data_IF_174404158515
#
_entry.id   IF_174404158515
#
_cell.length_a   1.000
_cell.length_b   1.000
_cell.length_c   1.000
_cell.angle_alpha   90.00
_cell.angle_beta   90.00
_cell.angle_gamma   90.00
#
_symmetry.space_group_name_H-M   'P 1'
#
loop_
_entity.id
_entity.type
_entity.pdbx_description
1 polymer ?
#
# COMPACT_ATOMS: atom_id res chain seq x y z
N UNK A 1 33.07 12.06 12.27
CA UNK A 1 31.45 11.70 11.32
C UNK A 1 30.29 12.39 11.29
N UNK A 2 30.41 13.01 10.25
CA UNK A 2 28.90 13.86 9.77
C UNK A 2 27.67 13.18 9.83
N UNK A 3 26.69 14.05 10.00
CA UNK A 3 25.09 13.97 10.40
C UNK A 3 24.44 13.13 8.70
N UNK A 4 25.13 13.53 7.71
CA UNK A 4 25.05 12.24 6.35
C UNK A 4 25.73 11.81 6.33
N UNK A 5 26.73 11.15 6.91
CA UNK A 5 27.44 9.67 6.76
C UNK A 5 26.43 9.01 7.89
N UNK A 6 25.81 9.38 8.66
CA UNK A 6 24.45 8.38 9.59
C UNK A 6 23.74 8.03 8.74
N UNK A 7 22.82 8.95 8.36
CA UNK A 7 21.79 8.73 7.29
C UNK A 7 21.94 7.84 6.50
N UNK A 8 23.10 7.94 5.09
CA UNK A 8 23.55 6.91 4.41
C UNK A 8 23.67 5.45 5.17
N UNK A 9 24.25 5.60 5.93
CA UNK A 9 24.59 4.31 6.70
C UNK A 9 23.31 3.92 7.14
N UNK A 10 21.98 4.42 7.99
CA UNK A 10 20.76 3.82 8.27
C UNK A 10 20.32 3.36 6.72
N UNK A 11 20.11 4.11 5.69
CA UNK A 11 19.36 3.87 4.43
C UNK A 11 19.93 2.09 3.65
N UNK A 12 21.12 1.99 3.88
CA UNK A 12 21.92 0.63 3.31
C UNK A 12 21.69 -0.16 4.34
N UNK A 13 21.40 -0.33 5.53
CA UNK A 13 20.92 -1.59 6.11
C UNK A 13 19.20 -1.62 6.15
N UNK A 14 18.22 -0.44 6.25
CA UNK A 14 17.17 -0.70 5.45
C UNK A 14 16.96 -0.84 4.00
N UNK A 15 18.11 -1.26 2.98
CA UNK A 15 17.84 -1.47 1.82
C UNK A 15 17.69 -0.69 1.05
N UNK A 16 17.53 0.48 1.02
CA UNK A 16 16.74 1.70 0.67
C UNK A 16 17.99 2.42 -0.44
N UNK A 17 17.47 3.06 -1.22
CA UNK A 17 18.48 4.03 -2.62
C UNK A 17 19.22 4.95 -1.57
N UNK A 18 20.32 4.77 -1.52
CA UNK A 18 21.23 5.92 -1.32
C UNK A 18 20.88 7.55 -2.01
N UNK A 19 20.19 7.49 -3.36
CA UNK A 19 20.01 8.69 -4.18
C UNK A 19 18.89 8.45 -4.95
N UNK A 20 17.71 9.44 -5.55
CA UNK A 20 17.05 9.12 -5.76
C UNK A 20 16.63 8.59 -7.01
N UNK A 21 15.43 7.88 -7.40
CA UNK A 21 15.63 6.85 -8.23
C UNK A 21 14.91 7.52 -9.87
N UNK A 22 15.39 8.11 -10.49
CA UNK A 22 14.96 8.45 -12.06
C UNK A 22 14.50 7.55 -13.06
N UNK A 23 13.02 7.77 -13.57
CA UNK A 23 12.76 6.79 -14.23
C UNK A 23 13.29 6.94 -15.80
N UNK A 24 14.64 6.11 -15.84
CA UNK A 24 15.51 5.89 -17.15
C UNK A 24 15.38 4.41 -17.61
N UNK A 25 15.31 4.05 -18.98
CA UNK A 25 15.40 2.77 -19.34
C UNK A 25 16.26 1.60 -18.81
N UNK A 26 17.15 2.17 -18.45
CA UNK A 26 18.01 1.19 -17.65
C UNK A 26 18.05 0.60 -16.35
N UNK A 27 17.20 1.30 -15.83
CA UNK A 27 17.08 0.94 -13.97
C UNK A 27 16.17 -0.16 -13.70
N UNK A 28 15.31 -0.54 -15.29
CA UNK A 28 14.14 -1.41 -14.91
C UNK A 28 14.55 -2.87 -15.59
N UNK A 29 13.94 -3.93 -15.17
CA UNK A 29 13.95 -5.26 -15.34
C UNK A 29 12.07 -5.61 -15.99
N UNK A 30 12.11 -6.15 -17.25
CA UNK A 30 11.21 -6.42 -17.73
C UNK A 30 10.70 -7.79 -16.99
N UNK A 31 9.07 -7.58 -15.98
CA UNK A 31 8.76 -8.84 -15.54
C UNK A 31 8.30 -9.75 -16.76
N UNK A 32 8.41 -11.27 -16.51
CA UNK A 32 7.57 -11.88 -17.12
C UNK A 32 6.32 -12.37 -17.61
N UNK A 33 5.25 -11.66 -16.16
CA UNK A 33 4.29 -11.72 -16.07
C UNK A 33 3.52 -10.46 -16.52
N UNK A 34 2.57 -10.51 -17.27
CA UNK A 34 1.25 -9.75 -17.66
C UNK A 34 0.01 -9.66 -16.85
N UNK A 35 -0.59 -8.73 -16.08
CA UNK A 35 -1.59 -8.42 -15.17
C UNK A 35 -2.50 -8.92 -17.22
N UNK A 36 -4.12 -9.03 -16.31
CA UNK A 36 -5.28 -9.24 -17.54
C UNK A 36 -5.93 -7.74 -17.91
N UNK A 37 -5.39 -6.51 -17.60
CA UNK A 37 -5.44 -5.24 -18.07
C UNK A 37 -4.77 -5.19 -19.36
N UNK A 38 -3.54 -6.51 -19.43
CA UNK A 38 -2.48 -5.89 -20.11
C UNK A 38 -1.52 -4.96 -20.42
N UNK A 39 -1.14 -4.56 -18.78
CA UNK A 39 0.18 -3.55 -18.22
C UNK A 39 1.04 -4.51 -18.41
N UNK A 40 1.87 -3.57 -18.92
CA UNK A 40 3.02 -4.26 -18.87
C UNK A 40 4.32 -3.92 -17.27
N UNK A 41 4.36 -4.72 -16.67
CA UNK A 41 4.94 -4.23 -15.32
C UNK A 41 6.65 -4.36 -15.21
N UNK A 42 7.37 -3.96 -14.45
CA UNK A 42 8.47 -3.50 -14.90
C UNK A 42 9.01 -3.81 -12.83
N UNK A 43 10.21 -4.01 -13.03
CA UNK A 43 11.19 -4.07 -11.68
C UNK A 43 12.71 -3.17 -11.63
N UNK A 44 12.65 -2.73 -10.15
CA UNK A 44 13.81 -1.30 -10.90
C UNK A 44 14.45 -2.36 -9.71
N UNK A 45 15.64 -2.17 -10.91
CA UNK A 45 17.35 -2.79 -10.56
C UNK A 45 17.87 -2.20 -8.83
N UNK A 46 17.51 -1.04 -8.64
CA UNK A 46 17.92 -0.13 -7.79
C UNK A 46 17.26 -0.31 -6.56
N UNK A 47 16.00 -1.10 -6.94
CA UNK A 47 15.05 -0.96 -5.35
C UNK A 47 13.70 -2.27 -5.57
N UNK A 48 14.04 -2.95 -5.58
CA UNK A 48 13.43 -4.47 -5.83
C UNK A 48 11.69 -4.18 -5.45
N UNK A 49 11.68 -3.51 -4.39
CA UNK A 49 10.01 -3.52 -4.13
C UNK A 49 9.56 -2.45 -4.88
N UNK A 50 10.71 -1.88 -5.57
CA UNK A 50 9.63 -0.76 -6.22
C UNK A 50 9.09 -1.34 -7.82
N UNK A 51 8.48 -1.20 -7.85
CA UNK A 51 7.71 -1.81 -9.52
C UNK A 51 6.92 -0.23 -10.47
N UNK A 52 7.64 -0.24 -11.67
CA UNK A 52 6.69 0.36 -12.39
C UNK A 52 5.65 -0.45 -13.64
N UNK A 53 4.37 0.51 -13.70
CA UNK A 53 2.88 0.31 -14.49
C UNK A 53 3.18 0.64 -15.89
N UNK A 54 2.82 0.03 -16.67
CA UNK A 54 2.79 0.83 -18.54
C UNK A 54 1.50 -0.08 -19.16
N UNK A 55 0.61 1.19 -18.66
CA UNK A 55 -0.80 0.73 -19.04
C UNK A 55 -0.67 0.62 -20.60
N UNK A 56 -2.26 -0.05 -21.02
CA UNK A 56 -1.91 -0.06 -22.94
C UNK A 56 -2.38 1.79 -23.38
N UNK A 57 -3.00 2.31 -22.45
CA UNK A 57 -3.08 3.73 -22.64
C UNK A 57 -2.28 4.84 -22.40
N UNK A 58 -1.00 4.07 -22.44
CA UNK A 58 0.18 4.95 -22.06
C UNK A 58 0.41 5.02 -20.92
N UNK A 59 -0.24 5.21 -20.03
CA UNK A 59 -0.48 6.09 -18.63
C UNK A 59 0.54 5.14 -18.07
N UNK A 60 1.47 5.58 -16.92
CA UNK A 60 2.36 5.26 -16.55
C UNK A 60 2.11 5.61 -14.58
N UNK A 61 2.09 4.30 -13.92
CA UNK A 61 1.85 4.40 -12.57
C UNK A 61 3.31 3.38 -11.48
N UNK A 62 3.58 3.97 -10.22
CA UNK A 62 4.46 3.32 -9.88
C UNK A 62 4.22 2.89 -8.38
N UNK A 63 4.51 1.92 -7.98
CA UNK A 63 4.23 1.26 -6.75
C UNK A 63 5.24 0.78 -5.93
N UNK A 64 5.51 0.39 -4.71
CA UNK A 64 6.16 0.20 -3.79
C UNK A 64 5.69 -0.24 -2.64
N UNK A 65 6.15 -1.73 -2.70
CA UNK A 65 5.45 -2.76 -2.25
C UNK A 65 5.53 -2.67 -0.61
N UNK A 66 6.91 -2.40 -0.22
CA UNK A 66 7.47 -2.02 1.19
C UNK A 66 7.26 -0.64 1.75
N UNK A 67 6.55 0.00 1.22
CA UNK A 67 6.47 1.49 1.62
C UNK A 67 5.24 1.84 2.59
N UNK A 68 4.32 1.15 2.66
CA UNK A 68 3.62 0.87 3.93
C UNK A 68 3.01 -0.67 4.52
N UNK A 69 3.10 -0.30 6.14
CA UNK A 69 2.18 -1.49 6.35
C UNK A 69 1.13 -1.28 7.32
N UNK A 70 0.15 -1.87 6.93
CA UNK A 70 -1.30 -2.29 8.38
C UNK A 70 -0.87 -2.17 9.58
N UNK A 71 -1.47 -2.11 10.31
CA UNK A 71 -1.57 -2.42 11.69
C UNK A 71 -2.98 -2.28 12.59
N UNK A 72 -3.32 -3.41 13.02
CA UNK A 72 -4.29 -3.70 13.80
C UNK A 72 -4.88 -2.46 14.60
N UNK A 73 -5.57 -1.48 14.81
CA UNK A 73 -6.27 -0.89 15.78
C UNK A 73 -6.21 -1.09 17.23
N UNK A 74 -6.78 -2.54 17.32
CA UNK A 74 -7.24 -3.51 18.35
C UNK A 74 -5.95 -3.78 18.94
N UNK A 75 -4.90 -4.27 18.22
CA UNK A 75 -3.52 -4.86 18.07
C UNK A 75 -2.12 -4.25 17.35
N UNK A 76 -1.45 -2.96 17.97
CA UNK A 76 -0.74 -2.61 17.48
C UNK A 76 0.45 -3.07 17.36
N UNK A 77 0.62 -4.26 17.97
CA UNK A 77 1.76 -5.42 17.70
C UNK A 77 1.15 -6.24 16.59
N UNK A 78 0.48 -6.18 15.85
CA UNK A 78 -0.13 -6.99 14.63
C UNK A 78 -0.03 -6.07 13.30
N UNK A 79 1.25 -6.80 12.53
CA UNK A 79 1.56 -5.69 11.14
C UNK A 79 1.40 -6.77 10.45
N UNK A 80 0.35 -6.32 8.80
CA UNK A 80 0.53 -7.08 7.88
C UNK A 80 0.71 -6.44 6.49
N UNK A 81 0.56 -6.75 5.51
CA UNK A 81 0.66 -5.88 3.99
C UNK A 81 -0.34 -6.53 3.22
N UNK A 82 -1.29 -5.82 2.67
CA UNK A 82 -2.82 -6.44 1.69
C UNK A 82 -2.53 -5.46 0.59
N UNK A 83 -2.93 -6.38 -0.14
CA UNK A 83 -3.57 -5.05 -1.52
C UNK A 83 -4.44 -3.85 -1.60
N UNK A 84 -5.36 -4.22 -0.75
CA UNK A 84 -6.22 -3.15 -0.42
C UNK A 84 -5.69 -2.13 -0.11
N UNK A 85 -4.71 -1.81 1.27
CA UNK A 85 -4.76 -0.54 1.56
C UNK A 85 -3.50 -0.19 0.81
N UNK A 86 -2.94 -0.91 0.00
CA UNK A 86 -1.90 0.03 -0.87
C UNK A 86 -2.30 0.25 -2.24
N UNK A 87 -3.55 0.16 -2.32
CA UNK A 87 -4.12 0.42 -3.70
C UNK A 87 -4.46 2.33 -3.06
N UNK A 88 -5.25 2.06 -1.76
CA UNK A 88 -5.27 3.58 -1.50
C UNK A 88 -4.49 4.04 -1.40
N UNK A 89 -3.69 3.72 -0.68
CA UNK A 89 -2.42 4.69 -0.30
C UNK A 89 -1.77 5.19 -1.54
N UNK A 90 -1.67 4.37 -2.65
CA UNK A 90 -1.16 4.50 -3.59
C UNK A 90 -1.80 5.48 -5.23
N UNK A 91 -3.35 5.64 -4.15
CA UNK A 91 -4.01 6.89 -5.19
C UNK A 91 -4.26 8.12 -4.02
N UNK A 92 -3.69 8.26 -2.54
CA UNK A 92 -3.81 9.47 -1.71
C UNK A 92 -2.41 10.10 -2.19
N UNK A 93 -1.41 8.95 -2.21
CA UNK A 93 -0.04 9.32 -2.04
C UNK A 93 0.78 8.62 -3.38
N UNK A 94 0.06 8.96 -4.59
CA UNK A 94 1.03 8.75 -5.78
C UNK A 94 2.48 8.46 -5.60
N UNK A 95 3.08 7.81 -6.40
CA UNK A 95 4.49 8.01 -6.69
C UNK A 95 5.06 8.87 -7.82
N UNK A 96 6.13 10.07 -7.27
CA UNK A 96 6.46 10.53 -8.42
C UNK A 96 7.67 10.53 -8.60
N UNK A 97 8.37 10.54 -9.87
CA UNK A 97 9.97 10.53 -10.02
C UNK A 97 10.51 12.14 -10.43
N UNK A 98 11.32 12.40 -9.66
CA UNK A 98 12.61 11.05 -8.98
C UNK A 98 12.15 10.41 -7.85
N UNK A 99 11.93 9.45 -7.19
CA UNK A 99 11.77 8.77 -5.90
C UNK A 99 12.66 8.57 -5.38
N UNK A 100 12.46 9.28 -3.79
CA UNK A 100 12.78 8.41 -2.80
C UNK A 100 12.20 8.19 -1.81
N UNK A 101 12.95 6.92 -1.52
CA UNK A 101 11.62 6.14 -0.33
C UNK A 101 11.79 7.00 0.69
N UNK A 102 10.63 7.64 1.72
CA UNK A 102 10.81 8.05 3.02
C UNK A 102 10.73 6.95 4.07
N UNK A 103 10.27 6.87 5.25
CA UNK A 103 9.32 6.68 5.84
C UNK A 103 8.35 5.59 5.67
N UNK A 104 8.18 4.35 6.49
CA UNK A 104 7.15 3.65 6.64
C UNK A 104 5.64 4.27 6.67
N UNK A 105 4.72 4.36 6.18
CA UNK A 105 3.55 4.72 5.99
C UNK A 105 2.59 3.73 7.11
N UNK A 106 1.68 3.89 8.20
CA UNK A 106 1.47 3.01 9.05
C UNK A 106 0.26 3.09 8.58
N UNK A 107 -0.52 2.16 8.29
CA UNK A 107 -2.49 2.34 8.26
C UNK A 107 -2.67 1.52 9.03
N UNK A 108 -3.77 2.31 9.58
CA UNK A 108 -4.40 1.51 11.09
C UNK A 108 -6.02 1.48 9.88
N UNK A 109 -6.10 -0.08 10.35
CA UNK A 109 -7.24 -0.73 10.10
C UNK A 109 -7.68 -1.62 10.86
N UNK A 110 -9.14 -2.28 10.82
CA UNK A 110 -9.65 -3.23 11.51
C UNK A 110 -9.91 -4.11 10.64
N UNK A 111 -9.96 -5.77 11.25
CA UNK A 111 -10.97 -6.52 9.84
C UNK A 111 -11.35 -7.70 10.69
N UNK A 112 -12.20 -7.88 10.12
CA UNK A 112 -13.44 -8.76 10.94
C UNK A 112 -14.32 -9.97 9.83
N UNK A 113 -14.73 -11.07 10.97
CA UNK A 113 -16.03 -11.83 10.11
C UNK A 113 -17.77 -11.68 10.32
N UNK A 114 -18.15 -11.28 9.72
CA UNK A 114 -19.51 -11.53 9.84
C UNK A 114 -20.18 -12.74 9.43
N UNK A 115 -19.74 -13.77 8.25
CA UNK A 115 -20.38 -15.24 7.69
C UNK A 115 -19.10 -15.72 8.23
N UNK A 116 -19.41 -17.22 8.81
CA UNK A 116 -18.16 -18.23 8.48
C UNK A 116 -17.68 -18.73 7.61
N UNK A 117 -18.65 -18.31 6.44
CA UNK A 117 -18.40 -18.99 4.88
C UNK A 117 -17.44 -18.25 4.46
N UNK A 118 -17.10 -16.92 4.69
CA UNK A 118 -16.23 -16.46 3.74
C UNK A 118 -14.64 -16.37 4.74
N UNK A 119 -14.56 -17.60 5.05
CA UNK A 119 -13.23 -17.89 5.57
C UNK A 119 -12.63 -16.73 6.92
N UNK A 120 -11.25 -15.96 6.86
CA UNK A 120 -11.00 -15.43 8.01
C UNK A 120 -11.59 -14.04 8.44
N UNK A 121 -11.96 -13.16 6.99
CA UNK A 121 -12.59 -11.95 7.53
C UNK A 121 -13.04 -11.89 6.17
N UNK A 122 -14.51 -10.93 6.31
CA UNK A 122 -15.07 -10.42 5.27
C UNK A 122 -15.55 -9.16 4.99
N UNK A 123 -15.12 -8.09 6.09
CA UNK A 123 -15.08 -6.68 6.12
C UNK A 123 -14.15 -6.44 6.62
N UNK A 124 -13.45 -5.31 6.66
CA UNK A 124 -11.64 -4.36 6.03
C UNK A 124 -12.27 -3.28 7.00
N UNK A 125 -11.98 -2.06 7.83
CA UNK A 125 -11.93 -1.20 7.82
C UNK A 125 -10.84 -0.21 7.77
N UNK A 126 -10.35 0.96 7.08
CA UNK A 126 -9.48 1.77 6.59
C UNK A 126 -9.47 2.82 7.42
N UNK A 127 -8.87 3.42 8.38
CA UNK A 127 -9.72 4.52 9.05
C UNK A 127 -8.42 5.42 8.78
N UNK A 128 -6.92 5.36 9.34
CA UNK A 128 -5.79 6.38 9.40
C UNK A 128 -5.02 6.21 8.64
N UNK A 129 -3.44 6.98 8.02
CA UNK A 129 -2.63 6.94 7.72
C UNK A 129 -1.85 7.57 8.98
N UNK A 130 -0.58 6.98 9.54
CA UNK A 130 0.82 7.67 9.63
C UNK A 130 1.81 8.15 8.51
N UNK A 131 2.12 9.44 8.13
CA UNK A 131 2.81 9.26 7.42
C UNK A 131 4.05 10.40 8.11
N UNK A 132 5.46 9.78 7.59
CA UNK A 132 6.46 10.72 8.26
C UNK A 132 6.93 11.80 6.93
N UNK A 133 6.35 12.86 6.98
CA UNK A 133 7.23 13.97 6.18
C UNK A 133 8.44 14.91 6.92
N UNK A 134 9.48 15.13 6.44
CA UNK A 134 10.26 16.10 6.78
C UNK A 134 10.50 16.44 8.79
N UNK A 135 10.61 14.62 8.93
CA UNK A 135 10.59 14.14 10.51
C UNK A 135 9.41 14.77 11.60
N UNK A 136 8.68 15.04 10.64
CA UNK A 136 7.19 15.36 11.34
C UNK A 136 6.17 14.51 10.87
N UNK A 137 5.53 13.27 11.98
CA UNK A 137 4.44 12.87 11.82
C UNK A 137 3.07 13.24 11.59
N UNK A 138 2.13 13.01 10.81
CA UNK A 138 1.11 13.31 10.06
C UNK A 138 0.12 12.47 10.20
N UNK A 139 -1.03 12.50 10.84
CA UNK A 139 -1.92 11.50 10.75
C UNK A 139 -3.10 11.89 9.53
N UNK A 140 -3.46 10.92 8.93
CA UNK A 140 -4.34 11.77 7.56
C UNK A 140 -5.37 10.53 7.78
N UNK A 141 -6.74 11.28 7.89
CA UNK A 141 -8.09 10.51 8.24
C UNK A 141 -8.40 9.99 6.61
N UNK A 142 -8.46 8.32 6.37
CA UNK A 142 -9.08 8.00 5.19
C UNK A 142 -10.31 7.69 5.32
N UNK A 143 -10.91 6.72 6.50
CA UNK A 143 -12.26 6.46 6.70
C UNK A 143 -13.18 5.49 5.48
N UNK A 144 -12.35 4.66 4.43
CA UNK A 144 -13.25 3.85 4.00
C UNK A 144 -13.12 2.62 4.12
N UNK A 145 -14.28 1.71 4.05
CA UNK A 145 -14.55 0.37 4.60
C UNK A 145 -15.34 -0.37 3.13
N UNK A 146 -15.18 -1.65 3.52
CA UNK A 146 -15.00 -2.58 2.75
C UNK A 146 -15.73 -3.85 2.95
N UNK A 147 -16.28 -4.83 2.34
CA UNK A 147 -16.74 -5.93 2.44
C UNK A 147 -16.52 -6.90 0.82
N UNK A 148 -16.26 -8.02 1.39
CA UNK A 148 -16.26 -9.16 0.22
C UNK A 148 -17.15 -9.06 -0.79
N UNK A 149 -17.10 -8.93 -2.36
CA UNK A 149 -18.10 -9.34 -2.98
C UNK A 149 -19.02 -10.39 -2.63
N UNK A 150 -20.39 -9.30 -3.13
CA UNK A 150 -21.86 -10.52 -2.88
C UNK A 150 -22.21 -10.46 -3.90
N UNK A 151 -22.50 -12.16 -5.06
CA UNK A 151 -23.22 -12.49 -5.93
C UNK A 151 -22.15 -12.42 -7.34
N UNK A 152 -22.84 -11.88 -7.55
CA UNK A 152 -21.82 -11.45 -9.30
C UNK A 152 -20.90 -9.86 -9.09
N UNK A 153 -20.80 -9.21 -8.28
CA UNK A 153 -20.13 -8.18 -7.68
C UNK A 153 -18.61 -8.68 -8.34
N UNK A 154 -18.53 -7.58 -9.10
CA UNK A 154 -16.97 -7.68 -9.76
C UNK A 154 -15.54 -7.32 -8.88
N UNK A 155 -14.13 -7.97 -8.62
CA UNK A 155 -13.69 -7.12 -8.12
C UNK A 155 -12.97 -8.17 -6.70
N UNK A 156 -12.17 -7.75 -5.57
CA UNK A 156 -12.39 -8.44 -4.36
C UNK A 156 -12.41 -7.92 -3.50
N UNK A 157 -12.80 -6.37 -3.53
CA UNK A 157 -13.42 -5.87 -1.94
C UNK A 157 -14.39 -4.79 -2.81
N UNK A 158 -15.81 -4.70 -2.17
CA UNK A 158 -16.92 -3.78 -2.55
C UNK A 158 -16.52 -2.86 -1.17
N UNK A 159 -16.62 -1.42 -1.49
CA UNK A 159 -16.24 -0.36 -0.96
C UNK A 159 -18.46 -0.58 -0.76
N UNK A 160 -18.05 0.42 0.88
CA UNK A 160 -19.77 0.12 1.47
C UNK A 160 -19.42 1.95 2.77
N UNK A 161 -20.61 1.88 2.81
CA UNK A 161 -20.53 3.02 4.23
C UNK A 161 -19.84 2.90 4.95
N UNK A 162 -19.85 3.76 5.74
CA UNK A 162 -19.68 3.49 7.73
C UNK A 162 -20.59 3.15 7.98
N UNK A 163 -21.93 3.27 8.03
CA UNK A 163 -23.32 2.76 8.73
C UNK A 163 -23.33 1.39 8.23
N UNK A 164 -23.54 0.75 7.41
CA UNK A 164 -23.07 -0.50 6.84
C UNK A 164 -21.96 -1.22 7.30
N UNK A 165 -20.78 -0.76 7.58
CA UNK A 165 -19.96 -1.13 8.35
C UNK A 165 -20.21 -1.16 9.76
N UNK A 166 -20.27 -0.23 10.59
CA UNK A 166 -21.06 -0.26 11.35
C UNK A 166 -22.30 -1.42 11.87
N UNK A 167 -22.69 -1.38 10.67
CA UNK A 167 -24.02 -2.53 10.84
C UNK A 167 -23.09 -3.68 11.04
N UNK A 168 -22.54 -4.39 10.50
CA UNK A 168 -21.70 -5.62 9.66
C UNK A 168 -20.69 -5.52 11.10
N UNK A 169 -20.36 -4.77 11.75
CA UNK A 169 -19.76 -4.61 13.05
C UNK A 169 -19.84 -5.21 14.57
N UNK A 170 -21.68 -4.86 14.17
CA UNK A 170 -22.61 -5.34 15.41
C UNK A 170 -23.13 -6.84 15.44
N UNK A 171 -23.06 -7.24 14.42
CA UNK A 171 -23.13 -8.80 14.35
C UNK A 171 -21.83 -9.62 13.97
N UNK A 172 -20.22 -9.27 14.17
CA UNK A 172 -18.92 -9.59 14.09
C UNK A 172 -19.24 -11.20 14.71
N UNK A 173 -18.28 -12.19 14.02
CA UNK A 173 -18.59 -13.27 15.13
C UNK A 173 -17.34 -14.15 15.85
#
# INVERSE_FOLDING_TARGET
MSMLDWIKQDRLIDGKPLAPIEDTDDIWNACSWTYSDSSKLYQCKRMPSLFKHVFPDKTIAYTDCVRLCCVDINNPRSTYRTGLSRRIIDEMFPIVMPYMPGNLIKVYCEDFLTDKKNGDFDTVGVFYAIKTENGQQEKIEINRFFREPEGNEEGRWTEISKEEYEERKSRKL
#
